data_IF_668894295697
#
_entry.id   IF_668894295697
#
_cell.length_a   1.000
_cell.length_b   1.000
_cell.length_c   1.000
_cell.angle_alpha   90.00
_cell.angle_beta   90.00
_cell.angle_gamma   90.00
#
_symmetry.space_group_name_H-M   'P 1'
#
loop_
_entity.id
_entity.type
_entity.pdbx_description
1 polymer ?
#
# COMPACT_ATOMS: atom_id res chain seq x y z
N UNK A 1 -31.03 -28.01 -7.95
CA UNK A 1 -31.32 -28.48 -6.72
C UNK A 1 -30.66 -29.03 -5.44
N UNK A 2 -29.20 -28.75 -5.81
CA UNK A 2 -27.62 -29.69 -5.22
C UNK A 2 -27.92 -29.76 -3.89
N UNK A 3 -27.93 -31.25 -3.41
CA UNK A 3 -28.69 -31.53 -1.97
C UNK A 3 -27.12 -31.50 -1.41
N UNK A 4 -26.92 -30.86 -0.12
CA UNK A 4 -25.80 -30.27 0.91
C UNK A 4 -25.88 -31.31 1.59
N UNK A 5 -25.02 -32.80 1.60
CA UNK A 5 -25.15 -34.12 2.57
C UNK A 5 -24.90 -33.33 3.78
N UNK A 6 -25.51 -33.70 4.99
CA UNK A 6 -25.25 -33.31 6.11
C UNK A 6 -23.96 -33.76 6.90
N UNK A 7 -22.73 -32.57 7.22
CA UNK A 7 -21.66 -32.62 8.30
C UNK A 7 -22.10 -33.71 9.09
N UNK A 8 -21.30 -34.65 9.17
CA UNK A 8 -22.09 -35.85 10.15
C UNK A 8 -20.53 -35.20 11.41
N UNK A 9 -21.28 -35.12 12.92
CA UNK A 9 -21.14 -35.19 13.91
C UNK A 9 -20.01 -35.43 14.74
N UNK A 10 -19.72 -36.82 14.23
CA UNK A 10 -18.58 -37.39 14.74
C UNK A 10 -17.28 -38.28 13.85
N UNK A 11 -16.68 -37.10 12.90
CA UNK A 11 -15.83 -37.67 12.46
C UNK A 11 -14.65 -36.85 13.23
N UNK A 12 -13.81 -36.83 14.08
CA UNK A 12 -13.36 -36.76 14.89
C UNK A 12 -11.92 -37.15 14.18
N UNK A 13 -11.32 -36.14 13.64
CA UNK A 13 -9.86 -36.12 13.02
C UNK A 13 -9.03 -37.36 14.12
N UNK A 14 -8.24 -38.26 13.62
CA UNK A 14 -7.55 -38.62 14.46
C UNK A 14 -6.66 -37.95 14.88
N UNK A 15 -6.27 -38.16 16.39
CA UNK A 15 -5.33 -36.85 17.20
C UNK A 15 -4.12 -36.95 16.39
N UNK A 16 -4.06 -35.91 15.64
CA UNK A 16 -2.66 -35.52 14.74
C UNK A 16 -2.35 -34.57 15.82
N UNK A 17 -1.00 -35.03 16.63
CA UNK A 17 0.14 -34.04 17.01
C UNK A 17 0.88 -33.06 15.95
N UNK A 18 0.47 -32.08 16.72
CA UNK A 18 0.54 -30.70 16.13
C UNK A 18 2.03 -30.24 15.14
N UNK A 19 2.49 -29.54 14.39
CA UNK A 19 3.49 -29.98 13.15
C UNK A 19 4.38 -29.71 14.16
N UNK A 20 5.61 -31.03 14.44
CA UNK A 20 6.95 -30.54 15.30
C UNK A 20 8.03 -31.94 14.59
N UNK A 21 9.50 -31.15 15.02
CA UNK A 21 10.13 -31.40 14.59
C UNK A 21 11.29 -31.72 15.69
N UNK A 22 11.22 -32.87 16.66
CA UNK A 22 12.36 -32.91 18.01
C UNK A 22 13.76 -33.45 17.48
N UNK A 23 13.59 -33.94 16.51
CA UNK A 23 14.93 -34.44 15.92
C UNK A 23 16.14 -32.79 15.82
N UNK A 24 15.12 -32.08 14.62
CA UNK A 24 15.61 -30.34 14.57
C UNK A 24 16.08 -29.86 16.20
N UNK A 25 14.53 -29.51 17.33
CA UNK A 25 15.07 -29.22 18.13
C UNK A 25 16.33 -29.00 18.70
N UNK A 26 16.82 -30.62 18.81
CA UNK A 26 18.04 -30.89 19.72
C UNK A 26 18.45 -30.99 18.98
N UNK A 27 19.12 -30.79 17.84
CA UNK A 27 20.01 -30.37 17.06
C UNK A 27 20.23 -28.75 17.34
N UNK A 28 19.63 -28.10 16.99
CA UNK A 28 19.61 -26.49 17.53
C UNK A 28 20.18 -25.92 18.64
N UNK A 29 19.94 -26.70 19.58
CA UNK A 29 20.51 -26.53 21.12
C UNK A 29 21.89 -27.57 20.77
N UNK A 30 21.97 -28.21 20.54
CA UNK A 30 23.08 -29.02 20.09
C UNK A 30 24.43 -28.56 19.79
N UNK A 31 23.97 -27.83 18.95
CA UNK A 31 24.48 -27.18 18.09
C UNK A 31 24.94 -25.96 18.45
N UNK A 32 24.28 -24.92 19.49
CA UNK A 32 24.60 -24.10 20.06
C UNK A 32 25.63 -24.56 21.25
N UNK A 33 25.11 -25.56 21.89
CA UNK A 33 26.09 -26.10 22.96
C UNK A 33 27.42 -26.22 22.39
N UNK A 34 28.17 -26.77 20.87
CA UNK A 34 29.38 -26.97 20.59
C UNK A 34 29.75 -25.78 19.60
N UNK A 35 29.29 -25.22 19.26
CA UNK A 35 29.53 -23.56 18.68
C UNK A 35 28.61 -22.41 19.01
N UNK A 36 29.32 -21.38 20.19
CA UNK A 36 28.65 -20.20 20.48
C UNK A 36 27.63 -19.24 19.62
N UNK A 37 28.97 -19.63 18.04
CA UNK A 37 28.10 -18.52 17.20
C UNK A 37 27.35 -19.38 16.46
N UNK A 38 26.59 -20.17 16.04
CA UNK A 38 25.86 -21.26 15.76
C UNK A 38 24.30 -19.69 16.46
N UNK A 39 24.47 -19.52 17.79
CA UNK A 39 23.51 -18.83 18.74
C UNK A 39 23.08 -17.49 17.91
N UNK A 40 23.74 -16.61 16.89
CA UNK A 40 23.93 -15.69 16.40
C UNK A 40 23.49 -16.11 15.29
N UNK A 41 23.97 -16.99 14.76
CA UNK A 41 22.90 -17.50 12.96
C UNK A 41 21.81 -17.37 13.12
N UNK A 42 21.18 -18.36 14.80
CA UNK A 42 19.90 -18.77 14.76
C UNK A 42 18.87 -17.84 14.81
N UNK A 43 19.57 -16.35 15.87
CA UNK A 43 18.81 -15.15 16.04
C UNK A 43 19.21 -14.34 14.83
N UNK A 44 19.77 -14.13 14.09
CA UNK A 44 20.41 -12.95 12.70
C UNK A 44 19.26 -13.54 11.85
N UNK A 45 20.17 -14.90 11.43
CA UNK A 45 19.56 -15.02 9.73
C UNK A 45 18.24 -16.43 10.00
N UNK A 46 17.93 -17.32 11.30
CA UNK A 46 16.92 -17.74 11.21
C UNK A 46 15.68 -17.28 12.31
N UNK A 47 16.10 -16.08 12.94
CA UNK A 47 15.11 -15.59 13.90
C UNK A 47 14.29 -16.23 14.88
N UNK A 48 15.27 -17.59 15.40
CA UNK A 48 14.32 -18.41 16.07
C UNK A 48 14.39 -18.04 17.31
N UNK A 49 12.75 -18.22 18.06
CA UNK A 49 12.62 -18.02 19.68
C UNK A 49 12.19 -19.03 20.36
N UNK A 50 12.35 -18.62 21.63
CA UNK A 50 11.61 -19.76 22.16
C UNK A 50 10.40 -20.38 22.36
N UNK A 51 9.24 -19.18 21.51
CA UNK A 51 8.42 -20.11 21.59
C UNK A 51 7.92 -20.59 20.17
N UNK A 52 9.03 -20.75 19.25
CA UNK A 52 9.14 -21.75 18.26
C UNK A 52 9.51 -23.17 18.30
N UNK A 53 9.60 -23.37 19.78
CA UNK A 53 10.34 -24.88 20.05
C UNK A 53 8.72 -25.66 20.20
N UNK A 54 8.33 -26.62 20.49
CA UNK A 54 7.33 -27.51 20.42
C UNK A 54 7.21 -28.26 22.13
N UNK A 55 8.85 -28.31 21.86
CA UNK A 55 8.91 -29.18 23.67
C UNK A 55 9.45 -27.67 24.78
N UNK A 56 8.46 -27.67 25.60
CA UNK A 56 8.44 -26.45 26.33
C UNK A 56 9.93 -26.35 27.07
N UNK A 57 10.65 -28.12 27.39
CA UNK A 57 11.75 -27.82 28.23
C UNK A 57 13.03 -27.14 27.10
N UNK A 58 12.79 -27.53 25.58
CA UNK A 58 13.32 -27.01 24.49
C UNK A 58 13.33 -25.40 24.82
N UNK A 59 12.24 -24.79 24.96
CA UNK A 59 11.81 -23.78 24.56
C UNK A 59 12.98 -22.43 26.21
N UNK A 60 12.32 -23.38 27.29
CA UNK A 60 13.03 -22.89 29.02
C UNK A 60 15.06 -23.16 28.47
N UNK A 61 15.54 -24.65 27.74
CA UNK A 61 17.03 -24.44 27.75
C UNK A 61 17.58 -23.39 26.32
N UNK A 62 16.58 -22.89 25.13
CA UNK A 62 16.59 -21.81 24.51
C UNK A 62 16.81 -20.63 25.11
N UNK A 63 15.78 -20.32 25.81
CA UNK A 63 15.97 -19.07 26.92
C UNK A 63 16.78 -18.60 27.74
N UNK A 64 17.70 -19.60 28.36
CA UNK A 64 18.34 -19.60 28.88
C UNK A 64 19.71 -19.31 28.30
N UNK A 65 19.54 -19.62 27.06
CA UNK A 65 21.11 -19.82 26.24
C UNK A 65 21.27 -17.90 26.17
N UNK A 66 20.03 -17.67 25.49
CA UNK A 66 19.48 -16.54 25.16
C UNK A 66 20.02 -15.51 26.19
N UNK A 67 19.69 -15.34 27.80
CA UNK A 67 20.15 -14.89 28.78
C UNK A 67 21.45 -15.09 29.04
N UNK A 68 21.96 -15.96 28.97
CA UNK A 68 23.31 -15.86 28.70
C UNK A 68 24.37 -14.86 27.75
N UNK A 69 23.92 -15.12 26.75
CA UNK A 69 24.76 -14.26 25.52
C UNK A 69 24.73 -13.09 25.57
N UNK A 70 23.08 -12.79 25.84
CA UNK A 70 22.54 -11.03 26.68
C UNK A 70 23.89 -10.60 27.88
N UNK A 71 24.36 -11.51 28.66
CA UNK A 71 25.48 -10.98 29.63
C UNK A 71 26.43 -11.18 28.96
N UNK A 72 27.03 -11.86 27.90
CA UNK A 72 27.89 -12.08 27.79
C UNK A 72 28.90 -12.98 27.94
N UNK A 73 27.91 -13.73 28.66
CA UNK A 73 28.92 -15.53 29.38
C UNK A 73 28.80 -16.75 28.18
N UNK A 74 29.71 -17.17 28.37
CA UNK A 74 29.72 -18.54 27.91
C UNK A 74 28.81 -19.35 27.72
N UNK A 75 28.01 -20.02 26.52
CA UNK A 75 26.99 -20.55 26.31
C UNK A 75 27.72 -22.26 26.19
N UNK A 76 27.65 -22.96 27.04
CA UNK A 76 27.86 -24.05 27.34
C UNK A 76 27.26 -24.83 27.74
N UNK A 77 27.27 -26.35 27.73
CA UNK A 77 26.17 -27.57 28.64
C UNK A 77 26.66 -26.99 30.04
N UNK A 78 27.42 -26.45 30.83
CA UNK A 78 27.53 -26.10 32.39
C UNK A 78 26.83 -25.08 32.63
N UNK A 79 27.44 -24.10 31.95
CA UNK A 79 27.01 -22.98 32.01
C UNK A 79 25.39 -22.54 31.89
N UNK A 80 24.85 -23.25 30.91
CA UNK A 80 23.20 -23.32 31.19
C UNK A 80 22.53 -24.44 32.02
N UNK A 81 23.44 -25.05 32.22
CA UNK A 81 22.54 -26.01 33.54
C UNK A 81 22.84 -25.24 34.50
N UNK A 82 23.66 -24.58 35.06
CA UNK A 82 23.82 -23.37 36.08
C UNK A 82 22.60 -22.61 35.92
N UNK A 83 22.37 -21.56 34.80
CA UNK A 83 21.57 -20.80 34.70
C UNK A 83 19.93 -21.38 34.85
N UNK A 84 19.75 -22.58 34.59
CA UNK A 84 18.53 -23.47 34.50
C UNK A 84 17.89 -23.50 35.99
N UNK A 85 19.16 -23.90 36.64
CA UNK A 85 19.29 -24.31 38.02
C UNK A 85 18.96 -22.83 38.72
N UNK A 86 19.30 -21.92 38.66
CA UNK A 86 19.23 -20.52 39.02
C UNK A 86 17.80 -19.84 38.55
N UNK A 87 17.43 -20.50 37.81
CA UNK A 87 15.91 -20.40 37.72
C UNK A 87 14.64 -21.46 38.24
N UNK A 88 15.53 -22.30 39.03
CA UNK A 88 14.52 -23.49 39.54
C UNK A 88 14.15 -24.50 38.49
N UNK A 89 14.73 -24.12 36.85
CA UNK A 89 14.18 -25.11 36.12
C UNK A 89 14.99 -26.62 35.59
N UNK A 90 15.61 -26.43 36.47
CA UNK A 90 16.67 -27.57 35.60
C UNK A 90 16.40 -28.88 35.68
N UNK A 91 15.08 -29.38 36.79
CA UNK A 91 14.75 -30.60 37.07
C UNK A 91 13.87 -30.64 35.85
N UNK A 92 13.04 -29.65 35.69
CA UNK A 92 11.83 -29.63 34.47
C UNK A 92 12.21 -29.78 33.20
N UNK A 93 13.52 -29.50 32.91
CA UNK A 93 14.12 -29.40 31.64
C UNK A 93 14.51 -30.99 31.31
N UNK A 94 14.74 -32.05 32.52
CA UNK A 94 15.40 -33.36 32.42
C UNK A 94 17.28 -33.40 33.09
N UNK A 95 17.22 -32.74 33.87
CA UNK A 95 18.54 -32.10 34.64
C UNK A 95 19.76 -31.95 33.71
N UNK A 96 20.71 -32.14 34.51
CA UNK A 96 22.06 -31.81 33.33
C UNK A 96 22.37 -33.10 32.75
N UNK A 97 21.94 -34.39 32.96
CA UNK A 97 22.19 -35.10 32.03
C UNK A 97 21.55 -35.07 30.61
N UNK A 98 20.13 -34.50 30.69
CA UNK A 98 19.49 -34.10 29.59
C UNK A 98 20.50 -33.00 28.15
N UNK A 99 20.72 -31.97 29.49
CA UNK A 99 21.48 -31.19 28.73
C UNK A 99 23.20 -31.52 28.13
N UNK A 100 23.72 -31.93 28.92
CA UNK A 100 24.97 -32.48 28.28
C UNK A 100 24.57 -33.97 27.18
N UNK A 101 23.55 -34.13 27.13
CA UNK A 101 23.54 -35.25 25.78
C UNK A 101 22.88 -34.66 24.33
N UNK A 102 22.72 -33.64 24.23
CA UNK A 102 21.99 -32.34 23.58
C UNK A 102 23.45 -32.29 21.97
N UNK A 103 24.70 -32.15 22.52
CA UNK A 103 25.72 -32.07 21.90
C UNK A 103 25.62 -33.45 20.55
N UNK A 104 25.17 -34.48 21.43
CA UNK A 104 25.36 -35.81 20.65
C UNK A 104 24.51 -36.17 19.63
N UNK A 105 23.28 -35.19 19.36
CA UNK A 105 22.04 -35.26 18.92
C UNK A 105 22.54 -34.33 17.50
N UNK A 106 23.49 -34.14 17.60
CA UNK A 106 24.08 -33.03 16.11
C UNK A 106 24.64 -33.55 15.29
N UNK A 107 24.07 -33.59 13.97
CA UNK A 107 24.71 -34.63 12.91
C UNK A 107 26.01 -33.40 12.20
N UNK A 108 25.50 -32.14 12.24
CA UNK A 108 26.43 -31.57 11.61
C UNK A 108 26.27 -30.22 12.40
N UNK A 109 27.27 -29.36 13.34
CA UNK A 109 26.82 -28.31 13.65
C UNK A 109 26.98 -27.04 12.60
N UNK A 110 27.88 -27.14 11.61
CA UNK A 110 27.79 -25.83 10.46
C UNK A 110 26.63 -25.87 9.57
N UNK A 111 25.50 -27.53 10.50
CA UNK A 111 24.53 -26.77 9.37
C UNK A 111 23.02 -26.19 10.37
N UNK A 112 23.68 -25.26 11.47
CA UNK A 112 22.51 -25.25 12.39
C UNK A 112 21.34 -24.17 12.30
N UNK A 113 21.37 -23.28 10.80
CA UNK A 113 20.56 -22.54 9.74
C UNK A 113 19.45 -23.60 9.47
N UNK A 114 20.08 -24.41 9.06
CA UNK A 114 18.74 -25.75 8.32
C UNK A 114 17.70 -26.46 9.52
N UNK A 115 18.72 -26.36 10.29
CA UNK A 115 18.22 -27.20 11.58
C UNK A 115 16.59 -26.38 11.82
N UNK A 116 17.20 -25.10 12.16
CA UNK A 116 16.62 -23.81 12.56
C UNK A 116 15.39 -23.37 12.00
N UNK A 117 15.68 -23.78 10.17
CA UNK A 117 14.58 -22.95 9.21
C UNK A 117 13.58 -24.41 10.07
N UNK A 118 13.76 -25.98 9.86
CA UNK A 118 13.19 -26.62 10.20
C UNK A 118 11.98 -26.41 11.25
N UNK A 119 12.73 -25.89 12.52
CA UNK A 119 11.66 -25.71 13.71
C UNK A 119 10.70 -24.52 13.82
N UNK A 120 11.44 -23.55 12.98
CA UNK A 120 10.45 -22.19 12.25
C UNK A 120 9.57 -22.60 11.93
N UNK A 121 9.08 -23.26 10.95
CA UNK A 121 8.70 -23.80 9.66
C UNK A 121 7.20 -24.36 10.28
N UNK A 122 8.00 -25.60 11.17
CA UNK A 122 6.90 -26.33 11.92
C UNK A 122 6.42 -25.38 13.27
N UNK A 123 6.62 -24.05 13.45
CA UNK A 123 6.06 -22.95 14.77
C UNK A 123 5.44 -22.32 13.61
N UNK A 124 5.51 -21.63 12.69
CA UNK A 124 4.28 -20.67 11.73
C UNK A 124 3.46 -22.20 11.52
N UNK A 125 3.37 -23.42 11.05
CA UNK A 125 2.13 -24.15 10.79
C UNK A 125 1.46 -24.00 11.90
N UNK A 126 2.04 -24.29 13.57
CA UNK A 126 1.29 -24.71 14.20
C UNK A 126 0.64 -22.76 14.81
N UNK A 127 1.09 -22.16 14.47
CA UNK A 127 0.54 -20.59 14.55
C UNK A 127 -1.18 -20.47 13.94
N UNK A 128 -0.83 -20.50 12.07
CA UNK A 128 -1.31 -20.68 11.24
C UNK A 128 -2.77 -21.87 11.88
N UNK A 129 -2.14 -22.98 12.59
CA UNK A 129 -3.28 -24.20 13.22
C UNK A 129 -4.59 -23.69 14.46
N UNK A 130 -3.57 -22.92 15.18
CA UNK A 130 -4.10 -21.59 15.94
C UNK A 130 -4.86 -20.92 15.99
N UNK A 131 -4.47 -20.14 14.69
CA UNK A 131 -5.64 -19.21 14.39
C UNK A 131 -6.44 -19.78 14.37
N UNK A 132 -6.49 -21.16 12.99
CA UNK A 132 -7.71 -21.96 12.61
C UNK A 132 -8.49 -22.21 13.49
N UNK A 133 -8.25 -22.52 14.52
CA UNK A 133 -8.84 -23.01 15.45
C UNK A 133 -10.09 -21.94 16.23
N UNK A 134 -9.42 -20.95 16.35
CA UNK A 134 -9.60 -19.40 16.67
C UNK A 134 -10.74 -19.22 15.85
N UNK A 135 -10.51 -19.07 14.83
CA UNK A 135 -11.57 -18.62 14.20
C UNK A 135 -12.69 -19.27 13.68
N UNK A 136 -12.95 -21.34 13.47
CA UNK A 136 -13.13 -22.41 13.91
C UNK A 136 -14.12 -21.96 15.20
N UNK A 137 -14.16 -21.54 16.58
CA UNK A 137 -14.40 -21.52 17.08
C UNK A 137 -15.65 -19.98 17.55
N UNK A 138 -14.47 -19.09 16.93
CA UNK A 138 -15.70 -17.51 16.46
C UNK A 138 -16.94 -18.01 15.72
N UNK A 139 -16.58 -18.46 14.66
CA UNK A 139 -17.97 -18.89 13.78
C UNK A 139 -18.86 -19.39 14.93
N UNK A 140 -19.13 -20.08 15.60
CA UNK A 140 -19.65 -20.27 16.85
C UNK A 140 -20.38 -19.11 17.82
N UNK A 141 -19.47 -18.28 18.51
CA UNK A 141 -19.59 -17.84 19.23
C UNK A 141 -19.40 -15.78 19.08
N UNK A 142 -19.14 -15.59 18.03
CA UNK A 142 -18.97 -14.34 17.35
C UNK A 142 -20.62 -13.83 17.73
N UNK A 143 -20.45 -12.39 18.42
CA UNK A 143 -21.92 -11.69 18.26
C UNK A 143 -21.75 -10.84 17.03
N UNK A 144 -21.21 -10.54 16.40
CA UNK A 144 -20.86 -9.43 15.44
C UNK A 144 -21.49 -9.62 14.09
N UNK A 145 -21.14 -9.34 12.68
CA UNK A 145 -21.71 -9.60 11.66
C UNK A 145 -20.78 -10.88 11.07
N UNK A 146 -21.11 -11.41 10.43
CA UNK A 146 -19.88 -12.64 9.52
C UNK A 146 -19.26 -11.93 8.64
N UNK A 147 -19.54 -10.79 7.74
CA UNK A 147 -18.28 -10.06 6.88
C UNK A 147 -17.23 -9.60 8.31
N UNK A 148 -17.66 -9.10 9.16
CA UNK A 148 -16.54 -8.47 10.38
C UNK A 148 -15.88 -9.95 10.92
N UNK A 149 -16.47 -10.96 11.22
CA UNK A 149 -15.50 -12.31 11.40
C UNK A 149 -14.69 -12.61 10.11
N UNK A 150 -15.14 -12.92 8.77
CA UNK A 150 -14.50 -12.90 7.95
C UNK A 150 -13.35 -12.17 7.65
N UNK A 151 -13.40 -10.42 7.73
CA UNK A 151 -12.26 -9.74 7.83
C UNK A 151 -10.57 -9.37 9.15
N UNK A 152 -11.57 -9.95 10.32
CA UNK A 152 -10.95 -10.37 11.02
C UNK A 152 -10.07 -12.01 11.13
N UNK A 153 -10.33 -12.53 10.39
CA UNK A 153 -9.71 -14.10 10.26
C UNK A 153 -9.26 -13.48 9.19
N UNK A 154 -8.99 -12.86 7.97
CA UNK A 154 -8.16 -13.19 7.20
C UNK A 154 -7.08 -11.74 7.55
N UNK A 155 -6.97 -11.00 8.28
CA UNK A 155 -6.51 -10.34 9.03
C UNK A 155 -5.42 -11.12 9.88
N UNK A 156 -5.63 -11.85 10.33
CA UNK A 156 -4.82 -12.97 11.50
C UNK A 156 -4.07 -13.67 10.86
N UNK A 157 -4.60 -14.24 9.73
CA UNK A 157 -4.21 -15.28 9.03
C UNK A 157 -3.11 -14.72 7.75
N UNK A 158 -2.93 -13.35 7.43
CA UNK A 158 -2.35 -12.75 6.94
C UNK A 158 -1.09 -12.39 7.86
N UNK A 159 -1.48 -11.67 9.13
CA UNK A 159 -0.53 -11.75 10.14
C UNK A 159 0.35 -13.08 10.48
N UNK A 160 -0.01 -13.81 10.53
CA UNK A 160 0.60 -14.94 10.23
C UNK A 160 1.21 -15.68 9.13
N UNK A 161 1.05 -14.90 7.98
CA UNK A 161 1.95 -15.57 7.44
C UNK A 161 2.99 -14.69 6.61
N UNK A 162 2.53 -13.05 7.52
CA UNK A 162 4.15 -12.31 7.39
C UNK A 162 4.68 -11.45 8.15
N UNK A 163 4.39 -12.32 9.23
CA UNK A 163 5.27 -12.02 10.49
C UNK A 163 6.76 -11.79 10.76
N UNK A 164 7.45 -12.22 8.88
CA UNK A 164 8.75 -12.10 9.02
C UNK A 164 8.68 -10.55 8.32
N UNK A 165 7.96 -9.91 8.18
CA UNK A 165 7.74 -8.26 7.78
C UNK A 165 8.19 -7.18 9.13
N UNK A 166 8.14 -7.56 10.47
CA UNK A 166 8.75 -6.73 11.32
C UNK A 166 10.11 -6.07 11.06
N UNK A 167 10.30 -4.43 10.40
CA UNK A 167 11.49 -4.29 9.80
C UNK A 167 12.55 -4.26 10.99
N UNK A 168 13.70 -5.03 10.84
CA UNK A 168 14.82 -5.04 11.53
C UNK A 168 15.53 -3.80 11.37
N UNK A 169 16.17 -3.14 12.38
CA UNK A 169 16.77 -2.01 12.34
C UNK A 169 18.63 -2.65 11.04
N UNK A 170 18.47 -2.21 9.75
CA UNK A 170 19.55 -2.57 8.61
C UNK A 170 20.42 -1.55 9.14
N UNK A 171 21.84 -1.93 8.87
CA UNK A 171 22.85 -1.44 8.79
C UNK A 171 23.26 -0.19 7.39
N UNK A 172 23.85 0.83 7.61
CA UNK A 172 23.88 1.92 7.01
C UNK A 172 24.29 1.17 5.78
N UNK A 173 25.39 0.18 5.83
CA UNK A 173 26.26 0.11 4.42
C UNK A 173 25.45 -0.60 3.74
N UNK A 174 24.15 -1.99 4.44
CA UNK A 174 23.86 -2.61 3.58
C UNK A 174 22.70 -2.18 2.81
N UNK A 175 22.16 -0.60 3.24
CA UNK A 175 21.43 -0.42 2.69
C UNK A 175 22.05 0.74 1.28
N UNK A 176 23.24 0.91 1.86
CA UNK A 176 24.13 2.05 0.54
C UNK A 176 24.80 1.12 -0.62
N UNK A 177 25.10 0.16 -0.50
CA UNK A 177 25.08 -1.12 -1.39
C UNK A 177 24.26 -1.08 -2.26
N UNK A 178 23.21 -1.53 -1.99
CA UNK A 178 21.70 -1.53 -2.58
C UNK A 178 21.51 -0.53 -3.27
N UNK A 179 21.46 0.77 -2.72
CA UNK A 179 20.99 1.52 -3.33
C UNK A 179 21.94 2.57 -4.10
N UNK A 180 23.33 2.12 -4.03
CA UNK A 180 24.87 2.31 -5.31
C UNK A 180 24.35 1.44 -6.34
N UNK A 181 23.97 0.59 -6.43
CA UNK A 181 24.00 -0.66 -7.21
C UNK A 181 22.28 -0.09 -8.22
N UNK A 182 21.94 0.62 -7.63
CA UNK A 182 20.23 0.70 -8.08
C UNK A 182 20.42 1.87 -9.04
N UNK A 183 21.76 3.19 -8.17
CA UNK A 183 21.85 4.18 -8.71
C UNK A 183 22.45 4.16 -9.76
N UNK A 184 23.56 3.59 -10.46
CA UNK A 184 24.23 2.87 -11.09
C UNK A 184 23.61 2.26 -12.55
N UNK A 185 22.48 1.62 -12.46
CA UNK A 185 21.35 0.99 -13.55
C UNK A 185 20.37 1.77 -14.10
N UNK A 186 20.19 2.73 -13.00
CA UNK A 186 19.54 4.12 -13.59
C UNK A 186 20.10 4.78 -14.21
N UNK A 187 21.41 5.14 -13.77
CA UNK A 187 22.42 5.99 -14.38
C UNK A 187 22.48 5.72 -15.82
N UNK A 188 22.71 4.29 -16.22
CA UNK A 188 23.45 3.58 -17.40
C UNK A 188 21.86 3.46 -18.21
N UNK A 189 20.84 3.34 -18.09
CA UNK A 189 19.54 3.40 -18.49
C UNK A 189 19.17 4.55 -19.08
N UNK A 190 19.51 5.66 -18.42
CA UNK A 190 19.41 7.16 -18.96
C UNK A 190 17.57 7.55 -18.10
N UNK A 191 17.17 6.35 -17.04
CA UNK A 191 15.91 6.77 -16.64
C UNK A 191 16.10 8.14 -15.45
N UNK A 192 14.80 9.18 -16.12
CA UNK A 192 15.02 10.27 -15.02
C UNK A 192 13.96 9.89 -13.71
N UNK A 193 12.97 8.87 -14.51
CA UNK A 193 11.85 8.83 -13.18
C UNK A 193 12.15 8.04 -12.46
N UNK A 194 12.15 7.71 -10.99
CA UNK A 194 12.44 6.91 -10.80
C UNK A 194 10.86 5.93 -10.04
N UNK A 195 9.91 6.58 -9.90
CA UNK A 195 8.75 6.74 -9.59
C UNK A 195 7.75 6.34 -10.49
N UNK A 196 6.03 6.33 -10.08
CA UNK A 196 5.25 6.33 -11.34
C UNK A 196 4.73 7.24 -12.10
N UNK A 197 5.03 7.23 -13.23
CA UNK A 197 4.51 8.81 -14.04
C UNK A 197 3.53 9.44 -13.49
N UNK A 198 3.20 10.77 -13.49
CA UNK A 198 1.89 11.49 -13.58
C UNK A 198 1.02 11.41 -15.01
N UNK A 199 1.95 11.79 -15.63
CA UNK A 199 2.14 12.02 -17.41
C UNK A 199 1.74 13.48 -17.54
N UNK A 200 2.19 14.41 -16.59
CA UNK A 200 2.77 15.65 -16.48
C UNK A 200 4.08 15.83 -16.46
N UNK A 201 4.34 17.01 -17.33
CA UNK A 201 6.28 16.44 -17.41
C UNK A 201 6.48 17.26 -16.12
N UNK A 202 6.12 18.85 -15.93
CA UNK A 202 6.73 19.82 -15.12
C UNK A 202 6.42 18.89 -13.53
N UNK A 203 5.22 18.37 -13.36
CA UNK A 203 5.32 17.37 -12.07
C UNK A 203 6.00 16.67 -12.01
N UNK A 204 6.73 15.55 -13.20
CA UNK A 204 7.34 14.27 -12.90
C UNK A 204 8.38 15.40 -12.80
N UNK A 205 8.95 16.05 -13.60
CA UNK A 205 10.46 16.72 -13.33
C UNK A 205 10.68 17.52 -11.75
N UNK A 206 9.49 17.75 -10.87
CA UNK A 206 9.78 18.27 -9.92
C UNK A 206 9.44 16.89 -9.02
N UNK A 207 8.86 15.65 -8.56
CA UNK A 207 8.57 14.60 -8.39
C UNK A 207 9.48 13.89 -8.47
N UNK A 208 10.11 13.68 -9.68
CA UNK A 208 10.80 12.21 -9.68
C UNK A 208 9.70 11.44 -10.13
N UNK A 209 8.66 11.74 -10.65
CA UNK A 209 7.01 10.43 -10.34
C UNK A 209 7.30 9.71 -8.85
N UNK A 210 5.71 9.65 -8.76
CA UNK A 210 5.16 9.21 -7.56
C UNK A 210 5.87 8.25 -6.87
N UNK A 211 6.52 8.18 -5.94
CA UNK A 211 7.29 7.27 -5.08
C UNK A 211 6.70 6.19 -4.47
N UNK A 212 7.20 5.00 -4.75
CA UNK A 212 6.91 3.91 -3.44
C UNK A 212 6.93 4.26 -2.55
N UNK A 213 5.55 3.93 -1.58
CA UNK A 213 5.38 4.19 -0.26
C UNK A 213 4.89 5.46 0.24
N UNK A 214 5.02 6.30 -0.45
CA UNK A 214 4.50 8.00 -0.35
C UNK A 214 2.71 8.21 -0.64
N UNK A 215 2.17 8.55 0.58
CA UNK A 215 1.28 9.04 0.48
C UNK A 215 0.69 10.60 -0.25
N UNK A 216 0.45 10.88 -1.41
CA UNK A 216 -0.01 11.90 -2.17
C UNK A 216 -1.58 12.66 -2.23
N UNK A 217 -1.85 13.37 -1.45
CA UNK A 217 -3.04 13.90 -1.53
C UNK A 217 -2.97 15.25 -2.35
N UNK A 218 -4.14 15.37 -2.98
CA UNK A 218 -4.88 15.78 -4.28
C UNK A 218 -6.05 16.68 -4.07
N UNK A 219 -5.99 17.82 -3.27
CA UNK A 219 -7.21 19.14 -3.18
C UNK A 219 -7.52 19.62 -3.75
N UNK A 220 -9.23 20.31 -3.74
CA UNK A 220 -9.34 21.06 -4.41
C UNK A 220 -10.50 21.46 -3.88
N UNK A 221 -11.30 22.75 -4.32
CA UNK A 221 -13.10 23.01 -4.17
C UNK A 221 -13.39 22.20 -5.23
N UNK A 222 -15.06 21.60 -5.02
CA UNK A 222 -15.60 21.47 -5.95
C UNK A 222 -15.69 22.24 -7.24
N UNK A 223 -15.88 22.20 -8.69
CA UNK A 223 -15.47 22.55 -10.00
C UNK A 223 -14.33 22.83 -10.72
N UNK A 224 -13.50 22.71 -9.71
CA UNK A 224 -11.42 22.54 -10.46
C UNK A 224 -11.69 21.47 -10.98
N UNK A 225 -11.74 20.74 -11.13
CA UNK A 225 -11.54 19.12 -12.21
C UNK A 225 -10.47 18.09 -10.78
N UNK A 226 -11.01 17.53 -9.51
CA UNK A 226 -10.49 17.12 -9.06
C UNK A 226 -9.96 15.10 -9.51
N UNK A 227 -11.26 15.28 -9.64
CA UNK A 227 -11.11 13.83 -10.17
C UNK A 227 -10.99 13.41 -11.22
N UNK A 228 -10.98 14.70 -12.24
CA UNK A 228 -10.72 15.02 -14.14
C UNK A 228 -8.97 14.94 -13.71
N UNK A 229 -8.39 15.32 -12.91
CA UNK A 229 -7.20 15.41 -12.78
C UNK A 229 -6.39 13.93 -12.43
N UNK A 230 -7.43 13.32 -11.04
CA UNK A 230 -7.09 11.85 -10.74
C UNK A 230 -6.96 10.45 -12.01
N UNK A 231 -8.17 10.71 -12.84
CA UNK A 231 -8.54 10.07 -14.17
C UNK A 231 -7.24 10.77 -15.39
N UNK A 232 -6.90 11.53 -15.41
CA UNK A 232 -5.72 11.93 -15.97
C UNK A 232 -4.69 11.30 -16.07
N UNK A 233 -4.16 11.24 -14.95
CA UNK A 233 -3.17 10.71 -13.96
C UNK A 233 -3.27 9.16 -14.27
N UNK A 234 -4.39 8.37 -13.92
CA UNK A 234 -4.67 7.08 -13.66
C UNK A 234 -4.60 6.16 -15.72
N UNK A 235 -5.22 7.51 -16.60
CA UNK A 235 -5.25 6.86 -17.51
C UNK A 235 -3.93 7.11 -18.38
N UNK A 236 -3.02 8.41 -17.96
CA UNK A 236 -1.63 8.69 -18.57
C UNK A 236 -0.66 7.39 -18.23
N UNK A 237 -0.63 6.53 -17.31
CA UNK A 237 -0.06 6.00 -16.17
C UNK A 237 -0.41 4.83 -16.62
N UNK A 238 -1.43 4.17 -16.72
CA UNK A 238 -1.89 3.00 -17.43
C UNK A 238 -1.68 3.07 -19.04
N UNK A 239 -1.99 4.13 -20.06
CA UNK A 239 -1.29 3.99 -21.27
C UNK A 239 -0.17 4.21 -21.66
N UNK A 240 1.07 4.19 -20.74
CA UNK A 240 2.42 4.49 -21.09
C UNK A 240 2.66 6.21 -21.44
N UNK A 241 2.14 7.13 -21.52
CA UNK A 241 2.11 8.06 -21.96
C UNK A 241 3.29 8.83 -21.63
N UNK A 242 3.66 8.85 -20.52
CA UNK A 242 4.55 9.41 -19.96
C UNK A 242 6.28 9.01 -19.52
N UNK A 243 5.97 7.98 -20.62
CA UNK A 243 7.49 7.46 -20.32
C UNK A 243 8.01 7.07 -21.55
N UNK A 244 9.32 7.25 -22.04
CA UNK A 244 10.31 7.09 -22.67
C UNK A 244 10.84 5.99 -22.16
N UNK A 245 10.29 4.67 -22.52
CA UNK A 245 11.20 3.69 -22.21
C UNK A 245 10.26 2.72 -20.84
N UNK A 246 9.70 3.47 -20.39
CA UNK A 246 8.62 2.17 -19.61
C UNK A 246 7.13 1.85 -20.21
N UNK A 247 6.80 0.53 -19.95
CA UNK A 247 5.43 0.32 -20.36
C UNK A 247 4.72 0.97 -19.72
N UNK A 248 2.94 0.47 -19.78
CA UNK A 248 1.67 0.68 -18.96
C UNK A 248 2.04 0.44 -17.52
N UNK A 249 1.95 1.53 -16.21
CA UNK A 249 1.77 0.98 -15.23
C UNK A 249 0.10 0.26 -14.27
N UNK A 250 -0.55 -0.70 -14.10
CA UNK A 250 -1.39 -1.42 -13.70
C UNK A 250 -1.60 -0.12 -12.37
N UNK A 251 -2.92 0.15 -12.50
CA UNK A 251 -3.55 1.18 -11.56
C UNK A 251 -4.81 0.63 -10.59
N UNK A 252 -5.28 0.69 -9.86
CA UNK A 252 -6.20 0.70 -8.78
C UNK A 252 -6.88 2.07 -8.60
N UNK A 253 -7.81 2.08 -8.90
CA UNK A 253 -9.37 3.53 -8.97
C UNK A 253 -10.26 2.89 -8.04
N UNK A 254 -10.37 3.47 -7.05
CA UNK A 254 -11.46 3.22 -5.92
C UNK A 254 -12.17 4.92 -6.04
N UNK A 255 -13.63 4.60 -6.61
CA UNK A 255 -14.36 5.92 -6.46
C UNK A 255 -15.80 6.07 -5.89
N UNK A 256 -15.50 6.50 -4.82
CA UNK A 256 -16.67 6.59 -3.93
C UNK A 256 -17.87 7.63 -4.20
N UNK A 257 -17.65 8.51 -5.35
CA UNK A 257 -18.12 9.31 -5.60
C UNK A 257 -18.72 9.04 -7.12
N UNK A 258 -18.15 8.39 -8.53
CA UNK A 258 -18.57 8.32 -9.65
C UNK A 258 -18.47 6.96 -9.70
N UNK A 259 -19.43 6.34 -10.51
CA UNK A 259 -20.07 5.08 -11.06
C UNK A 259 -19.06 4.82 -12.35
N UNK A 260 -18.67 3.29 -12.35
CA UNK A 260 -17.57 2.67 -13.01
C UNK A 260 -18.01 3.07 -14.89
N UNK A 261 -19.08 3.75 -14.99
CA UNK A 261 -19.73 3.66 -16.41
C UNK A 261 -19.26 5.15 -16.40
N UNK A 262 -19.83 6.01 -15.76
CA UNK A 262 -19.42 7.69 -15.76
C UNK A 262 -17.81 7.44 -16.02
N UNK A 263 -17.08 6.95 -15.23
CA UNK A 263 -15.60 7.00 -14.94
C UNK A 263 -15.11 6.30 -16.63
N UNK A 264 -15.43 5.30 -17.02
CA UNK A 264 -15.37 5.03 -18.24
C UNK A 264 -15.77 5.46 -19.71
N UNK A 265 -16.78 6.74 -19.31
CA UNK A 265 -17.05 7.61 -20.49
C UNK A 265 -16.38 9.09 -20.19
N UNK A 266 -16.05 8.88 -18.82
CA UNK A 266 -14.66 10.30 -18.87
C UNK A 266 -13.56 9.95 -19.45
N UNK A 267 -13.35 8.93 -19.47
CA UNK A 267 -11.26 8.57 -19.58
C UNK A 267 -12.07 8.28 -21.20
N UNK A 268 -13.03 7.91 -21.75
CA UNK A 268 -13.35 7.76 -23.60
C UNK A 268 -13.35 8.94 -23.93
N UNK A 269 -14.19 9.98 -23.40
CA UNK A 269 -14.08 11.31 -23.76
C UNK A 269 -13.05 12.39 -24.08
N UNK A 270 -12.23 12.01 -22.89
CA UNK A 270 -10.68 12.24 -22.71
C UNK A 270 -9.77 12.35 -23.68
N UNK A 271 -9.76 10.53 -24.14
CA UNK A 271 -8.99 10.53 -25.12
C UNK A 271 -9.43 10.18 -26.61
N UNK A 272 -10.67 9.93 -26.84
CA UNK A 272 -10.99 10.32 -28.16
C UNK A 272 -11.53 11.98 -28.56
N UNK A 273 -11.22 12.55 -27.50
CA UNK A 273 -11.60 14.34 -27.89
C UNK A 273 -12.73 14.28 -28.31
N UNK A 274 -13.91 14.10 -27.58
CA UNK A 274 -15.28 14.23 -27.67
C UNK A 274 -15.50 14.35 -26.70
N UNK A 275 -16.80 15.56 -26.84
CA UNK A 275 -17.71 15.68 -25.49
C UNK A 275 -18.40 15.19 -24.60
N UNK A 276 -18.75 15.06 -23.32
CA UNK A 276 -18.46 13.97 -22.41
C UNK A 276 -20.22 14.29 -22.68
N UNK A 277 -20.84 15.45 -23.00
CA UNK A 277 -22.70 15.61 -23.44
C UNK A 277 -22.86 14.79 -24.83
N UNK A 278 -22.00 15.24 -25.66
CA UNK A 278 -22.18 14.15 -26.78
C UNK A 278 -22.79 12.43 -26.70
N UNK A 279 -21.12 12.49 -26.10
CA UNK A 279 -21.09 10.80 -25.78
C UNK A 279 -22.22 10.31 -25.01
N UNK A 280 -22.82 10.95 -23.87
CA UNK A 280 -24.19 10.89 -22.79
C UNK A 280 -25.57 10.66 -23.99
N UNK A 281 -25.12 11.90 -24.89
CA UNK A 281 -26.64 11.88 -26.44
C UNK A 281 -26.44 11.00 -27.28
N UNK A 282 -25.58 10.21 -27.09
CA UNK A 282 -25.24 9.44 -28.28
C UNK A 282 -24.99 10.02 -29.58
N UNK A 283 -24.85 11.41 -29.51
CA UNK A 283 -24.32 12.14 -30.73
C UNK A 283 -22.85 12.50 -31.09
N UNK A 284 -22.40 10.84 -31.47
CA UNK A 284 -21.20 10.32 -32.02
C UNK A 284 -20.97 9.57 -33.61
N UNK A 285 -21.96 9.92 -33.98
CA UNK A 285 -21.87 9.61 -35.56
C UNK A 285 -20.68 9.89 -36.33
N UNK A 286 -20.41 11.05 -36.43
CA UNK A 286 -19.48 11.49 -37.30
C UNK A 286 -17.99 11.09 -36.88
N UNK A 287 -18.21 11.04 -35.40
CA UNK A 287 -17.00 10.74 -34.89
C UNK A 287 -16.58 9.38 -34.08
N UNK A 288 -17.36 8.53 -35.16
CA UNK A 288 -17.70 7.12 -34.32
C UNK A 288 -15.94 6.28 -34.43
N UNK A 289 -15.34 6.45 -35.40
CA UNK A 289 -13.93 6.14 -35.42
C UNK A 289 -12.95 6.18 -34.42
N UNK A 290 -12.88 7.81 -33.67
CA UNK A 290 -11.95 8.09 -33.06
C UNK A 290 -12.42 7.42 -31.34
N UNK A 291 -14.23 7.26 -31.47
CA UNK A 291 -14.75 6.43 -29.69
C UNK A 291 -14.03 4.89 -30.19
N UNK A 292 -14.01 4.24 -31.34
CA UNK A 292 -13.62 3.34 -31.63
C UNK A 292 -11.98 2.96 -31.14
N UNK A 293 -11.29 3.86 -31.52
CA UNK A 293 -9.87 3.77 -31.33
C UNK A 293 -9.23 4.13 -29.51
N UNK A 294 -10.27 4.75 -29.46
CA UNK A 294 -9.80 5.24 -28.14
C UNK A 294 -10.71 4.06 -27.12
N UNK A 295 -11.70 3.11 -27.45
CA UNK A 295 -11.90 2.15 -26.97
C UNK A 295 -11.09 1.12 -27.34
N UNK A 296 -10.60 0.67 -28.10
CA UNK A 296 -9.09 -0.26 -28.15
C UNK A 296 -8.14 0.03 -27.22
N UNK A 297 -7.75 1.55 -27.66
CA UNK A 297 -6.31 1.98 -26.40
C UNK A 297 -6.98 1.57 -25.13
N UNK A 298 -8.01 1.88 -24.63
CA UNK A 298 -8.69 2.03 -23.07
C UNK A 298 -8.72 0.13 -22.82
N UNK A 299 -9.01 -0.63 -23.54
CA UNK A 299 -9.74 -1.76 -23.59
C UNK A 299 -8.13 -2.16 -22.61
N UNK A 300 -6.96 -1.94 -23.82
CA UNK A 300 -5.85 -2.64 -23.03
C UNK A 300 -5.06 -2.10 -21.83
N UNK A 301 -5.33 -1.11 -21.31
CA UNK A 301 -4.88 -0.60 -20.22
C UNK A 301 -5.42 -1.16 -18.99
N UNK A 302 -4.47 -1.71 -18.10
CA UNK A 302 -4.12 -2.06 -16.81
C UNK A 302 -4.97 -1.26 -15.69
N UNK A 303 -6.05 -0.91 -15.60
CA UNK A 303 -6.75 -0.15 -14.56
C UNK A 303 -7.91 -1.08 -13.87
N UNK A 304 -8.37 -1.47 -12.72
CA UNK A 304 -8.99 -1.92 -11.97
C UNK A 304 -9.70 -1.19 -10.90
N UNK A 305 -11.18 -0.94 -11.55
CA UNK A 305 -11.89 -0.16 -10.95
C UNK A 305 -13.28 -0.47 -9.72
N UNK A 306 -12.72 0.44 -9.14
CA UNK A 306 -14.34 -0.21 -7.74
C UNK A 306 -14.78 1.23 -7.49
N UNK A 307 -16.20 0.85 -7.91
CA UNK A 307 -17.19 2.03 -7.26
C UNK A 307 -18.12 1.57 -6.12
N UNK A 308 -17.81 0.94 -5.23
CA UNK A 308 -18.55 0.43 -3.57
C UNK A 308 -19.03 1.82 -3.41
N UNK A 309 -20.02 2.23 -3.30
CA UNK A 309 -20.32 3.73 -2.09
C UNK A 309 -20.17 3.32 -0.43
N UNK A 310 -19.94 1.77 0.25
CA UNK A 310 -19.70 1.96 1.40
C UNK A 310 -18.49 1.03 1.72
N UNK A 311 -17.23 1.73 1.28
CA UNK A 311 -15.93 1.54 1.59
C UNK A 311 -15.28 1.81 2.95
N UNK A 312 -14.66 1.04 3.35
CA UNK A 312 -13.92 1.51 4.78
C UNK A 312 -12.46 1.48 4.31
N UNK A 313 -11.52 1.76 5.51
CA UNK A 313 -9.89 1.61 5.57
C UNK A 313 -9.68 0.17 5.24
N UNK A 314 -10.37 -0.44 6.00
CA UNK A 314 -9.75 -2.19 5.91
C UNK A 314 -10.31 -2.59 4.93
N UNK A 315 -11.53 -2.66 4.11
CA UNK A 315 -12.17 -2.98 3.03
C UNK A 315 -10.87 -2.68 2.08
N UNK A 316 -10.87 -1.54 1.98
CA UNK A 316 -9.52 -1.22 0.85
C UNK A 316 -8.41 -1.87 1.03
N UNK A 317 -7.86 -1.73 1.94
CA UNK A 317 -6.66 -2.36 2.40
C UNK A 317 -6.67 -3.79 1.63
N UNK A 318 -7.49 -4.61 2.03
CA UNK A 318 -7.87 -5.90 1.62
C UNK A 318 -8.20 -6.48 0.20
N UNK A 319 -8.69 -5.01 -0.47
CA UNK A 319 -9.00 -5.43 -2.34
C UNK A 319 -7.47 -4.83 -2.36
N UNK A 320 -6.85 -3.92 -2.09
CA UNK A 320 -5.14 -3.51 -2.62
C UNK A 320 -4.44 -4.71 -2.73
N UNK A 321 -4.39 -5.36 -1.22
CA UNK A 321 -3.42 -6.54 -1.35
C UNK A 321 -3.67 -7.55 -2.24
N UNK A 322 -5.33 -7.88 -1.81
CA UNK A 322 -5.94 -9.23 -3.03
C UNK A 322 -5.32 -9.03 -4.36
N UNK A 323 -5.43 -7.61 -4.57
CA UNK A 323 -4.89 -7.42 -6.21
C UNK A 323 -3.38 -7.33 -6.36
N UNK A 324 -2.31 -6.76 -5.59
CA UNK A 324 -1.08 -6.79 -5.45
C UNK A 324 -0.64 -7.94 -5.55
N UNK A 325 -1.46 -9.06 -4.62
CA UNK A 325 -1.23 -10.38 -4.71
C UNK A 325 -1.20 -10.83 -6.58
N UNK A 326 -2.12 -10.71 -7.38
CA UNK A 326 -2.56 -10.95 -8.73
C UNK A 326 -1.87 -10.08 -9.93
N UNK A 327 -1.59 -9.24 -9.43
CA UNK A 327 -0.54 -7.83 -10.26
C UNK A 327 0.41 -7.43 -9.68
N UNK A 328 1.62 -8.55 -9.36
CA UNK A 328 2.88 -7.30 -8.67
C UNK A 328 2.99 -6.63 -8.88
N UNK A 329 2.90 -6.27 -10.43
CA UNK A 329 3.43 -4.49 -11.33
C UNK A 329 2.62 -3.51 -10.78
N UNK A 330 1.67 -4.05 -9.96
CA UNK A 330 0.49 -3.00 -9.49
C UNK A 330 1.57 -1.85 -8.78
N UNK A 331 1.47 -0.66 -9.65
CA UNK A 331 2.45 0.69 -9.60
C UNK A 331 1.53 1.88 -9.10
N UNK A 332 0.43 2.28 -8.75
CA UNK A 332 -0.49 3.02 -8.05
C UNK A 332 -1.82 2.60 -7.60
N UNK A 333 -2.06 3.41 -6.76
CA UNK A 333 -3.65 3.58 -5.83
C UNK A 333 -4.17 4.92 -6.02
N UNK A 334 -5.67 5.13 -6.58
CA UNK A 334 -6.14 6.42 -6.49
C UNK A 334 -7.08 6.54 -5.77
N UNK A 335 -7.92 7.30 -4.68
CA UNK A 335 -9.01 7.01 -3.84
C UNK A 335 -9.89 8.51 -4.04
N UNK A 336 -10.82 8.19 -4.74
CA UNK A 336 -11.72 9.17 -4.79
C UNK A 336 -13.04 9.48 -3.99
N UNK A 337 -13.18 9.69 -2.99
CA UNK A 337 -12.79 10.81 -1.99
C UNK A 337 -12.52 10.52 -0.93
N UNK A 338 -11.65 10.85 0.37
CA UNK A 338 -11.79 10.75 1.26
C UNK A 338 -12.66 10.68 2.46
N UNK A 339 -13.36 11.79 2.19
CA UNK A 339 -14.41 12.61 3.30
C UNK A 339 -15.97 11.62 2.96
N UNK A 340 -15.79 11.03 1.91
CA UNK A 340 -16.93 9.84 1.34
C UNK A 340 -16.88 8.38 2.43
N UNK A 341 -15.32 7.99 2.67
CA UNK A 341 -15.11 6.53 3.13
C UNK A 341 -16.15 6.60 4.26
N UNK A 342 -16.11 5.22 4.60
CA UNK A 342 -17.19 5.23 5.77
C UNK A 342 -15.75 4.98 7.13
N UNK A 343 -16.30 5.61 7.87
CA UNK A 343 -15.74 5.28 9.57
C UNK A 343 -15.89 4.00 9.68
N UNK A 344 -14.94 3.46 10.68
CA UNK A 344 -15.19 2.51 11.26
C UNK A 344 -15.96 2.69 12.84
N UNK A 345 -15.60 3.57 13.63
CA UNK A 345 -16.25 4.39 14.69
C UNK A 345 -17.57 5.76 14.34
N UNK A 346 -18.72 5.63 14.01
CA UNK A 346 -19.57 6.77 13.78
C UNK A 346 -19.97 7.67 14.90
N UNK A 347 -19.59 7.27 15.79
CA UNK A 347 -19.47 7.85 17.25
C UNK A 347 -18.43 9.19 17.04
N UNK A 348 -17.17 8.59 16.57
CA UNK A 348 -15.88 9.88 16.93
C UNK A 348 -16.60 11.00 16.15
N UNK A 349 -16.04 12.11 16.10
CA UNK A 349 -15.57 13.23 15.47
C UNK A 349 -14.96 13.27 14.04
N UNK A 350 -15.47 13.66 13.70
CA UNK A 350 -15.32 13.47 11.84
C UNK A 350 -13.33 14.20 11.68
N UNK A 351 -12.79 14.70 12.25
CA UNK A 351 -11.60 14.89 12.41
C UNK A 351 -10.83 14.10 12.92
N UNK A 352 -10.81 12.89 13.71
CA UNK A 352 -10.47 11.46 13.98
C UNK A 352 -10.58 10.93 13.10
N UNK A 353 -11.96 10.75 12.19
CA UNK A 353 -12.57 9.60 11.39
C UNK A 353 -11.24 9.71 10.42
N UNK A 354 -11.70 10.96 9.68
CA UNK A 354 -10.44 11.42 8.51
C UNK A 354 -9.10 11.12 8.81
N UNK A 355 -8.56 11.63 10.35
CA UNK A 355 -6.91 11.29 10.59
C UNK A 355 -6.43 9.49 10.56
N UNK A 356 -7.85 8.81 11.32
CA UNK A 356 -7.62 7.14 10.79
C UNK A 356 -7.55 6.67 9.47
N UNK A 357 -8.12 7.30 8.39
CA UNK A 357 -8.54 6.90 6.83
C UNK A 357 -6.78 7.33 6.55
N UNK A 358 -6.58 8.60 6.51
CA UNK A 358 -5.54 9.51 6.43
C UNK A 358 -3.96 8.18 6.59
N UNK A 359 -4.33 7.97 8.16
CA UNK A 359 -2.83 7.17 8.61
C UNK A 359 -3.05 5.84 7.94
N UNK A 360 -4.24 5.03 7.80
CA UNK A 360 -4.48 3.63 7.12
C UNK A 360 -3.79 3.61 5.94
N UNK A 361 -3.95 4.71 4.87
CA UNK A 361 -3.40 5.14 3.75
C UNK A 361 -2.05 4.93 3.40
N UNK A 362 -1.71 6.13 4.21
CA UNK A 362 0.06 5.92 4.51
C UNK A 362 0.66 4.53 5.41
N UNK A 363 0.04 3.50 6.15
CA UNK A 363 0.50 2.16 6.33
C UNK A 363 0.40 1.66 5.49
N UNK A 364 -1.04 1.51 4.56
CA UNK A 364 -0.87 0.77 3.44
C UNK A 364 -0.05 0.68 2.18
N UNK A 365 0.71 2.51 2.29
CA UNK A 365 1.49 2.62 0.74
C UNK A 365 2.90 2.41 1.20
N UNK A 366 3.17 2.04 2.74
CA UNK A 366 4.21 1.87 3.07
C UNK A 366 4.50 0.17 3.31
N UNK A 367 3.29 -0.17 3.21
CA UNK A 367 3.12 -1.99 3.43
C UNK A 367 3.32 -2.44 1.94
N UNK A 368 2.59 -1.83 0.90
CA UNK A 368 2.82 -2.52 -0.31
C UNK A 368 3.61 -1.70 -0.77
N UNK A 369 4.73 -0.88 -0.30
CA UNK A 369 5.85 0.07 -1.60
C UNK A 369 5.15 0.43 -2.63
N UNK A 370 4.02 1.06 -2.71
CA UNK A 370 3.03 1.63 -3.44
C UNK A 370 2.87 3.09 -3.48
N UNK A 371 2.86 4.04 -4.24
CA UNK A 371 2.31 5.30 -4.48
C UNK A 371 0.60 5.32 -4.49
N UNK A 372 0.38 5.97 -3.20
CA UNK A 372 -1.20 6.39 -3.08
C UNK A 372 -1.77 7.85 -2.93
N UNK A 373 -2.62 7.76 -3.90
CA UNK A 373 -3.25 9.20 -4.06
C UNK A 373 -4.69 9.30 -3.30
N UNK A 374 -4.73 9.61 -2.30
CA UNK A 374 -6.35 9.84 -1.80
C UNK A 374 -6.78 11.73 -2.50
N UNK A 375 -7.70 11.74 -2.48
CA UNK A 375 -8.58 12.63 -3.30
C UNK A 375 -9.23 13.50 -1.96
N UNK A 376 -8.99 14.87 -1.54
CA UNK A 376 -9.83 15.40 -0.79
C UNK A 376 -10.38 16.57 -1.18
N UNK A 377 -11.78 17.62 -0.01
CA UNK A 377 -12.33 18.61 -0.25
C UNK A 377 -11.53 19.33 0.17
N UNK A 378 -10.98 20.90 -0.10
CA UNK A 378 -11.06 21.91 0.60
C UNK A 378 -12.20 22.28 1.31
N UNK A 379 -11.90 23.14 2.41
CA UNK A 379 -12.78 23.90 3.24
C UNK A 379 -13.63 25.14 2.65
N UNK A 380 -14.54 25.40 2.91
CA UNK A 380 -14.82 26.60 2.31
C UNK A 380 -14.64 27.86 2.72
N UNK A 381 -13.77 28.06 3.53
CA UNK A 381 -13.10 29.39 4.07
C UNK A 381 -12.38 29.93 3.16
N UNK A 382 -11.58 28.91 1.98
CA UNK A 382 -10.63 29.92 1.06
C UNK A 382 -11.51 30.43 0.24
N UNK A 383 -12.64 30.20 -0.08
CA UNK A 383 -13.85 31.36 -1.21
C UNK A 383 -13.76 32.78 -0.14
N UNK A 384 -13.67 32.83 1.35
CA UNK A 384 -13.55 34.17 1.44
C UNK A 384 -12.30 35.08 1.50
N UNK A 385 -11.19 34.44 1.10
CA UNK A 385 -10.13 35.33 0.89
C UNK A 385 -10.29 36.04 -0.30
N UNK A 386 -9.64 36.89 -0.35
CA UNK A 386 -8.90 38.03 -1.56
C UNK A 386 -8.35 36.80 -2.76
N UNK A 387 -6.99 36.11 -2.28
CA UNK A 387 -6.41 35.64 -2.69
C UNK A 387 -7.50 34.23 -2.27
N UNK A 388 -7.46 33.22 -3.38
CA UNK A 388 -8.38 32.02 -3.49
C UNK A 388 -7.26 30.55 -3.65
N UNK A 389 -6.27 31.43 -3.57
CA UNK A 389 -4.79 30.22 -3.75
C UNK A 389 -4.60 29.17 -3.07
N UNK A 390 -5.29 28.01 -2.44
CA UNK A 390 -5.19 26.81 -1.64
C UNK A 390 -4.11 27.02 -0.77
N UNK A 391 -4.13 26.83 0.37
CA UNK A 391 -2.81 26.51 1.01
C UNK A 391 -3.32 25.70 1.80
N UNK A 392 -2.04 25.03 3.06
CA UNK A 392 -1.93 23.95 3.59
C UNK A 392 -3.43 24.28 4.67
N UNK A 393 -3.61 25.05 5.45
CA UNK A 393 -4.16 25.67 6.36
C UNK A 393 -5.49 25.22 5.39
N UNK A 394 -5.90 25.21 4.57
CA UNK A 394 -7.45 24.73 3.88
C UNK A 394 -8.03 23.65 3.94
N UNK A 395 -6.41 22.46 4.53
CA UNK A 395 -7.20 21.19 5.10
C UNK A 395 -7.56 20.82 6.11
N UNK A 396 -7.92 22.11 7.35
CA UNK A 396 -8.20 22.13 8.57
C UNK A 396 -9.19 21.59 8.90
N UNK A 397 -10.19 20.95 8.62
CA UNK A 397 -10.42 19.66 8.85
C UNK A 397 -9.43 18.55 9.15
N UNK A 398 -8.59 18.27 8.40
CA UNK A 398 -7.78 16.85 8.40
C UNK A 398 -6.89 17.54 8.65
N UNK A 399 -5.75 18.39 10.00
CA UNK A 399 -4.78 18.46 10.04
C UNK A 399 -3.76 17.26 10.28
N UNK A 400 -4.54 16.04 10.86
CA UNK A 400 -3.35 14.66 10.35
C UNK A 400 -3.15 14.40 8.83
N UNK A 401 -3.98 14.71 7.78
CA UNK A 401 -3.66 14.40 6.75
C UNK A 401 -2.18 15.30 6.32
N UNK A 402 -2.02 16.22 6.60
CA UNK A 402 -0.83 17.17 6.26
C UNK A 402 -0.07 16.39 6.91
N UNK A 403 0.02 15.82 8.11
CA UNK A 403 0.93 15.21 8.60
C UNK A 403 1.52 14.14 8.22
N UNK A 404 0.54 13.21 7.62
CA UNK A 404 0.59 11.85 6.70
C UNK A 404 1.14 12.21 5.76
N UNK A 405 0.61 12.80 4.90
CA UNK A 405 0.78 13.05 3.58
C UNK A 405 2.57 13.24 3.45
N UNK A 406 3.13 12.62 2.19
CA UNK A 406 4.91 13.27 1.97
C UNK A 406 4.68 14.19 0.75
N UNK A 407 3.19 14.09 0.06
CA UNK A 407 3.14 15.33 -0.99
C UNK A 407 1.37 15.52 -0.65
N UNK A 408 1.40 17.08 -1.30
CA UNK A 408 0.11 17.70 -0.84
C UNK A 408 0.30 18.78 -2.13
N UNK A 409 -1.37 18.35 -3.04
CA UNK A 409 -0.94 18.75 -4.28
C UNK A 409 -2.51 19.90 -4.34
N UNK A 410 -2.58 21.41 -4.77
CA UNK A 410 -3.86 21.73 -5.03
C UNK A 410 -4.33 22.39 -6.50
N UNK A 411 -5.34 21.96 -6.60
CA UNK A 411 -5.47 22.53 -7.97
C UNK A 411 -6.35 23.79 -7.69
N UNK A 412 -5.89 24.79 -8.68
CA UNK A 412 -6.50 26.37 -9.02
C UNK A 412 -6.73 26.47 -10.52
N UNK A 413 -7.84 26.94 -10.47
CA UNK A 413 -8.29 27.94 -11.54
C UNK A 413 -8.90 29.15 -11.68
N UNK A 414 -8.87 30.15 -12.06
CA UNK A 414 -9.00 31.58 -11.87
C UNK A 414 -10.37 31.69 -12.17
N UNK A 415 -10.61 31.45 -13.47
CA UNK A 415 -11.96 31.30 -14.50
C UNK A 415 -13.14 30.86 -13.76
N UNK A 416 -12.83 30.12 -12.52
CA UNK A 416 -13.66 29.49 -11.61
C UNK A 416 -14.56 30.30 -10.81
N UNK A 417 -13.41 31.72 -10.46
CA UNK A 417 -14.16 32.20 -9.42
C UNK A 417 -14.07 34.09 -10.10
N UNK A 418 -13.82 33.67 -11.51
CA UNK A 418 -13.81 35.46 -12.09
C UNK A 418 -14.88 35.54 -13.23
N UNK A 419 -15.89 34.25 -12.58
CA UNK A 419 -17.18 34.28 -14.00
C UNK A 419 -17.77 35.02 -13.24
N UNK A 420 -18.68 36.37 -13.82
CA UNK A 420 -20.23 36.30 -13.44
C UNK A 420 -21.24 35.24 -13.84
N UNK A 421 -22.48 35.26 -13.03
CA UNK A 421 -23.28 33.93 -13.78
C UNK A 421 -23.71 34.32 -14.69
N UNK A 422 -23.88 35.14 -15.55
CA UNK A 422 -24.20 35.77 -16.83
C UNK A 422 -23.21 34.99 -18.23
N UNK A 423 -22.00 34.83 -17.60
CA UNK A 423 -20.91 34.61 -18.60
C UNK A 423 -20.78 32.69 -19.75
N UNK A 424 -21.58 31.97 -19.15
CA UNK A 424 -22.01 30.83 -19.55
C UNK A 424 -21.30 30.19 -20.72
N UNK A 425 -22.28 30.79 -21.82
CA UNK A 425 -22.10 30.95 -23.27
C UNK A 425 -20.31 30.70 -23.80
N UNK A 426 -19.47 31.74 -23.24
CA UNK A 426 -18.53 32.22 -23.76
C UNK A 426 -16.88 31.54 -23.03
N UNK A 427 -17.46 30.31 -22.62
CA UNK A 427 -16.16 29.94 -21.77
C UNK A 427 -14.93 29.54 -22.71
N UNK A 428 -13.67 29.76 -22.48
CA UNK A 428 -12.57 29.34 -23.15
C UNK A 428 -12.37 28.20 -23.60
N UNK A 429 -12.43 27.58 -24.76
CA UNK A 429 -12.35 26.20 -25.15
C UNK A 429 -10.63 25.77 -24.44
N UNK A 430 -9.98 26.20 -23.72
CA UNK A 430 -8.84 26.20 -22.88
C UNK A 430 -8.40 27.09 -21.55
N UNK A 431 -8.98 26.82 -20.75
CA UNK A 431 -8.18 27.93 -19.21
C UNK A 431 -7.12 27.12 -18.87
N UNK A 432 -6.13 28.31 -17.92
CA UNK A 432 -5.07 27.78 -17.58
C UNK A 432 -5.46 27.60 -15.46
N UNK A 433 -5.18 26.34 -15.81
CA UNK A 433 -4.67 25.95 -14.28
C UNK A 433 -3.44 25.88 -13.60
N UNK A 434 -3.38 26.00 -12.16
CA UNK A 434 -2.29 25.70 -11.03
C UNK A 434 -2.68 24.13 -10.87
N UNK A 435 -1.55 23.60 -10.53
CA UNK A 435 -1.17 22.94 -9.74
C UNK A 435 -0.08 23.10 -8.49
N UNK A 436 -0.80 23.49 -7.45
CA UNK A 436 0.31 24.00 -6.26
C UNK A 436 0.79 22.88 -5.72
N UNK A 437 2.18 22.66 -5.49
CA UNK A 437 2.46 21.32 -4.75
C UNK A 437 2.64 22.55 -3.07
N UNK A 438 2.33 22.49 -2.28
CA UNK A 438 2.43 23.00 -1.05
C UNK A 438 2.96 22.31 0.12
N UNK A 439 3.06 21.11 -0.42
CA UNK A 439 4.12 20.20 0.42
C UNK A 439 4.72 19.36 -0.42
N UNK A 440 5.92 19.40 -0.17
CA UNK A 440 6.83 17.89 -0.45
C UNK A 440 8.22 17.39 0.42
N UNK A 441 7.69 16.02 0.81
CA UNK A 441 8.95 16.04 2.30
C UNK A 441 10.26 15.90 1.46
N UNK A 442 10.60 15.03 0.56
CA UNK A 442 11.76 14.66 -0.34
C UNK A 442 12.10 15.23 -1.57
N UNK A 443 11.10 16.65 -1.55
CA UNK A 443 11.61 17.76 -2.63
C UNK A 443 11.42 18.93 -2.51
N UNK A 444 11.42 19.70 -3.92
CA UNK A 444 11.07 21.12 -3.38
C UNK A 444 9.30 21.42 -3.69
N UNK A 445 8.75 22.50 -3.05
CA UNK A 445 7.60 22.68 -3.39
C UNK A 445 7.37 23.77 -4.73
N UNK A 446 6.27 23.76 -5.17
CA UNK A 446 6.60 24.79 -6.32
C UNK A 446 4.95 24.81 -7.04
N UNK A 447 4.69 25.63 -8.44
CA UNK A 447 3.61 25.43 -8.75
C UNK A 447 3.62 25.04 -10.23
N UNK A 448 2.84 23.87 -10.68
CA UNK A 448 3.12 23.62 -12.18
C UNK A 448 1.71 23.74 -13.04
N UNK A 449 1.98 24.89 -14.00
CA UNK A 449 1.19 25.27 -14.95
C UNK A 449 0.40 24.33 -16.10
N UNK A 450 -0.87 23.77 -15.93
CA UNK A 450 -1.82 22.99 -16.59
C UNK A 450 -2.31 23.71 -17.48
N UNK A 451 -3.00 23.25 -18.70
CA UNK A 451 -4.14 23.10 -19.25
C UNK A 451 -5.29 23.11 -19.21
N UNK A 452 -6.43 23.56 -19.11
CA UNK A 452 -7.64 22.46 -18.86
C UNK A 452 -8.60 22.76 -19.96
N UNK A 453 -8.98 21.88 -20.37
CA UNK A 453 -10.28 21.73 -21.83
C UNK A 453 -11.38 21.21 -21.08
N UNK A 454 -12.47 21.69 -20.96
CA UNK A 454 -13.47 21.46 -20.21
C UNK A 454 -14.35 20.74 -21.11
N UNK A 455 -14.20 20.58 -22.19
CA UNK A 455 -15.58 20.22 -23.04
C UNK A 455 -14.94 18.86 -23.43
N UNK A 456 -13.40 18.41 -22.64
CA UNK A 456 -12.86 16.78 -22.70
C UNK A 456 -13.04 16.58 -21.35
N UNK A 457 -13.12 17.50 -20.24
CA UNK A 457 -12.74 17.05 -18.97
C UNK A 457 -11.56 16.71 -18.71
N UNK A 458 -10.39 17.11 -19.26
CA UNK A 458 -9.45 16.83 -19.15
C UNK A 458 -8.16 18.34 -19.58
N UNK A 459 -6.55 17.45 -18.48
CA UNK A 459 -5.69 18.51 -18.34
C UNK A 459 -4.47 17.89 -19.31
N UNK A 460 -3.94 18.91 -19.71
CA UNK A 460 -2.78 18.94 -20.61
C UNK A 460 -1.67 19.89 -19.84
N UNK A 461 -0.48 19.28 -20.78
CA UNK A 461 0.95 19.89 -20.38
C UNK A 461 0.59 21.55 -21.10
N UNK A 462 1.43 22.34 -19.89
CA UNK A 462 1.29 23.23 -20.56
C UNK A 462 2.45 23.97 -21.95
N UNK A 463 1.99 24.64 -22.98
CA UNK A 463 3.13 24.66 -24.00
C UNK A 463 2.46 26.19 -23.99
N UNK A 464 3.54 26.89 -23.57
CA UNK A 464 3.78 28.34 -23.95
C UNK A 464 3.60 28.58 -25.42
N UNK A 465 3.55 27.92 -26.75
CA UNK A 465 3.64 28.77 -27.71
C UNK A 465 2.13 28.08 -28.23
N UNK A 466 1.08 27.39 -27.37
CA UNK A 466 -0.30 27.10 -27.46
C UNK A 466 -1.37 28.77 -27.27
N UNK A 467 -0.51 29.20 -26.57
CA UNK A 467 -0.98 30.88 -26.25
C UNK A 467 -1.44 31.86 -27.56
N UNK A 468 -0.77 31.50 -28.29
CA UNK A 468 -0.44 32.31 -29.42
C UNK A 468 -1.41 31.91 -30.89
N UNK A 469 -2.16 31.20 -30.76
CA UNK A 469 -3.31 30.85 -31.59
C UNK A 469 -4.35 30.81 -31.73
N UNK A 470 -4.73 31.62 -30.58
CA UNK A 470 -6.79 31.94 -30.00
C UNK A 470 -6.75 33.20 -30.93
N UNK A 471 -6.02 34.29 -31.58
CA UNK A 471 -6.17 35.88 -31.93
C UNK A 471 -5.66 36.21 -33.00
N UNK A 472 -6.66 34.88 -34.40
CA UNK A 472 -6.40 35.50 -35.63
C UNK A 472 -7.78 35.40 -36.70
N UNK A 473 -8.46 36.17 -35.59
CA UNK A 473 -9.97 36.10 -37.14
C UNK A 473 -9.54 37.67 -37.82
N UNK A 474 -8.72 37.23 -39.12
CA UNK A 474 -8.40 38.29 -39.88
C UNK A 474 -10.17 38.81 -40.46
N UNK A 475 -9.58 39.88 -40.33
CA UNK A 475 -10.23 40.44 -41.23
C UNK A 475 -10.07 40.65 -42.85
N UNK A 476 -11.09 40.10 -43.29
CA UNK A 476 -10.92 40.08 -44.88
C UNK A 476 -12.18 40.74 -45.20
N UNK A 477 -12.32 42.34 -46.00
CA UNK A 477 -13.23 42.93 -46.28
C UNK A 477 -14.00 42.30 -47.94
#
# INVERSE_FOLDING_TARGET
>A
MATIAPLHPDGGAPDRLPPQDIDAEMSVLGAVLIAQEALSTLQVEVRLRPDDFYLPKHASIFKAMLALADRSEAVDALTVAAELDRQSELQQVGGQAYIHSLPSSVPSAGHVSQYGQIVRDRAQLRRLLDTLRKAENDVFTYPGSARELFDRTEAEIYRVAHEEATSELTRLDEVLHTEIDKLEELSEKGIALTGTPSGFKDLDDITGGFQPGNLLILAARPAMGKSALALNIAQNATLGKATEGRGPVPVALFSLEMSRVEIAHRMLGAEAKISGDALRKGQVKSDWRRVLLASEKLSKAPLWIDDSSDLGIHDLRAKVRRLKGKQPDLGLVIVDYLQLMRAEDSRENRVLQIGAMSRGLKLLAGELKLPVIALSQLSRRLEERTDKRPMLSDLRESGSIEQDADVVMFIYRDSVYSKDEDDYDDAPAADEAELIIGKHRNGPIGTVKLVWQAQFARFMNYAPDLAYYGGDRGDEG
#
